data_IF_723960604301
#
_entry.id   IF_723960604301
#
_cell.length_a   1.000
_cell.length_b   1.000
_cell.length_c   1.000
_cell.angle_alpha   90.00
_cell.angle_beta   90.00
_cell.angle_gamma   90.00
#
_symmetry.space_group_name_H-M   'P 1'
#
loop_
_entity.id
_entity.type
_entity.pdbx_description
1 polymer ?
#
# COMPACT_ATOMS: atom_id res chain seq x y z
N UNK A 1 -4.70 -7.10 5.48
CA UNK A 1 -4.92 -7.48 4.00
C UNK A 1 -5.38 -8.79 4.02
N UNK A 2 -5.96 -9.27 3.07
CA UNK A 2 -6.28 -10.89 3.07
C UNK A 2 -6.01 -10.98 1.54
N UNK A 3 -4.76 -12.02 1.15
CA UNK A 3 -3.73 -11.67 0.18
C UNK A 3 -4.77 -12.63 -0.95
N UNK A 4 -5.69 -13.54 -0.49
CA UNK A 4 -6.70 -14.22 -1.48
C UNK A 4 -7.87 -13.65 -1.59
N UNK A 5 -8.11 -12.44 -1.10
CA UNK A 5 -9.31 -11.48 -0.72
C UNK A 5 -10.03 -11.87 -0.28
N UNK A 6 -11.02 -11.39 0.04
CA UNK A 6 -12.30 -11.36 0.69
C UNK A 6 -13.53 -12.00 -0.20
N UNK A 7 -13.39 -13.37 0.19
CA UNK A 7 -14.58 -14.17 -1.05
C UNK A 7 -15.93 -13.23 -1.07
N UNK A 8 -16.34 -13.05 -2.32
CA UNK A 8 -17.27 -12.51 -2.93
C UNK A 8 -18.61 -13.02 -2.58
N UNK A 9 -18.88 -14.66 -2.18
CA UNK A 9 -20.31 -15.05 -2.01
C UNK A 9 -20.63 -14.94 -0.76
N UNK A 10 -19.90 -14.50 0.25
CA UNK A 10 -20.18 -14.13 1.42
C UNK A 10 -19.95 -12.71 1.82
N UNK A 11 -19.75 -12.13 1.09
CA UNK A 11 -19.89 -10.25 1.08
C UNK A 11 -20.63 -9.87 0.31
N UNK A 12 -20.56 -9.44 -0.81
CA UNK A 12 -20.99 -8.48 -1.79
C UNK A 12 -21.78 -8.98 -2.71
N UNK A 13 -21.61 -10.27 -3.73
CA UNK A 13 -21.90 -11.09 -4.49
C UNK A 13 -22.47 -12.31 -4.04
N UNK A 14 -23.39 -12.88 -3.35
CA UNK A 14 -23.96 -13.61 -2.45
C UNK A 14 -24.46 -14.41 -3.49
N UNK A 15 -24.87 -15.82 -3.74
CA UNK A 15 -25.55 -16.52 -4.27
C UNK A 15 -26.32 -17.37 -3.58
N UNK A 16 -27.37 -16.80 -2.67
CA UNK A 16 -28.48 -17.42 -2.22
C UNK A 16 -29.22 -18.47 -2.52
N UNK A 17 -29.89 -18.23 -3.71
CA UNK A 17 -30.35 -19.36 -4.57
C UNK A 17 -29.49 -20.36 -5.21
N UNK A 18 -28.40 -20.40 -4.86
CA UNK A 18 -27.34 -21.25 -5.44
C UNK A 18 -27.51 -22.80 -4.76
N UNK A 19 -27.18 -24.23 -5.34
CA UNK A 19 -27.40 -24.96 -4.75
C UNK A 19 -26.66 -24.76 -3.31
N UNK A 20 -26.59 -25.53 -2.14
CA UNK A 20 -25.55 -25.51 -0.98
C UNK A 20 -24.58 -25.98 -0.95
N UNK A 21 -23.80 -26.61 -2.29
CA UNK A 21 -22.42 -26.93 -2.32
C UNK A 21 -21.93 -25.89 -2.98
N UNK A 22 -22.16 -24.39 -3.61
CA UNK A 22 -21.89 -23.79 -4.14
C UNK A 22 -22.23 -22.05 -3.77
N UNK A 23 -23.36 -22.23 -2.91
CA UNK A 23 -23.77 -21.28 -2.04
C UNK A 23 -22.97 -20.67 -0.59
N UNK A 24 -22.62 -19.88 -0.30
CA UNK A 24 -22.04 -19.40 0.83
C UNK A 24 -23.05 -19.11 2.07
N UNK A 25 -22.59 -19.29 3.36
CA UNK A 25 -23.14 -19.52 4.08
C UNK A 25 -23.95 -18.69 4.70
N UNK A 26 -23.54 -17.50 4.73
CA UNK A 26 -24.18 -16.11 5.42
C UNK A 26 -25.05 -16.04 4.32
N UNK A 27 -26.74 -14.96 5.09
CA UNK A 27 -27.40 -14.69 4.16
C UNK A 27 -27.75 -12.85 3.41
N UNK A 28 -28.49 -13.04 2.75
CA UNK A 28 -28.48 -11.46 2.24
C UNK A 28 -29.74 -10.32 3.28
N UNK A 29 -28.73 -9.24 3.79
CA UNK A 29 -29.63 -8.01 4.53
C UNK A 29 -29.67 -6.87 3.43
N UNK A 30 -30.89 -6.91 3.00
CA UNK A 30 -31.14 -4.81 2.37
C UNK A 30 -30.75 -4.53 2.73
N UNK A 31 -30.21 -3.34 1.99
CA UNK A 31 -29.98 -1.81 2.21
C UNK A 31 -30.62 -0.54 2.42
N UNK A 32 -30.31 0.74 2.40
CA UNK A 32 -31.18 1.79 2.43
C UNK A 32 -31.11 1.68 0.91
N UNK A 33 -30.22 1.34 0.17
CA UNK A 33 -30.41 1.24 -1.49
C UNK A 33 -31.58 0.17 -1.93
N UNK A 34 -32.63 0.46 -2.36
CA UNK A 34 -33.60 -0.91 -2.82
C UNK A 34 -32.87 -1.34 -4.15
N UNK A 35 -32.59 -3.04 -4.14
CA UNK A 35 -31.82 -3.56 -5.02
C UNK A 35 -30.65 -4.03 -4.62
N UNK A 36 -30.38 -3.31 -3.47
CA UNK A 36 -28.86 -3.77 -3.44
C UNK A 36 -28.80 -4.48 -1.64
N UNK A 37 -28.26 -5.75 -2.17
CA UNK A 37 -28.31 -6.83 -0.89
C UNK A 37 -27.01 -6.93 -0.49
N UNK A 38 -26.10 -6.70 0.81
CA UNK A 38 -24.95 -7.04 1.35
C UNK A 38 -24.98 -8.57 2.34
N UNK A 39 -23.89 -9.39 2.81
CA UNK A 39 -23.91 -9.83 3.63
C UNK A 39 -24.41 -9.56 5.20
N UNK A 40 -25.00 -9.83 6.14
CA UNK A 40 -26.31 -9.64 7.17
C UNK A 40 -24.47 -9.64 8.08
N UNK A 41 -23.29 -9.92 8.16
CA UNK A 41 -22.49 -9.31 8.62
C UNK A 41 -21.70 -8.14 8.42
N UNK A 42 -22.86 -6.98 7.41
CA UNK A 42 -22.22 -5.99 7.66
C UNK A 42 -23.27 -4.75 7.77
N UNK A 43 -23.58 -4.82 8.82
CA UNK A 43 -24.91 -4.38 9.34
C UNK A 43 -24.79 -2.43 9.26
N UNK A 44 -23.28 -2.02 9.52
CA UNK A 44 -23.21 -0.70 9.18
C UNK A 44 -22.86 -0.31 7.25
N UNK A 45 -22.63 -1.70 6.37
CA UNK A 45 -23.10 -1.46 5.15
C UNK A 45 -24.29 -1.17 4.76
N UNK A 46 -25.35 -1.50 5.35
CA UNK A 46 -26.36 -1.50 5.20
C UNK A 46 -26.94 0.00 5.13
N UNK A 47 -26.11 0.45 6.23
CA UNK A 47 -26.98 2.01 5.97
C UNK A 47 -26.48 2.95 5.40
N UNK A 48 -25.36 2.91 4.71
CA UNK A 48 -24.50 3.53 3.75
C UNK A 48 -24.35 3.01 2.37
N UNK A 49 -25.26 2.46 2.01
CA UNK A 49 -25.14 1.58 0.54
C UNK A 49 -25.46 2.99 -0.81
N UNK A 50 -26.07 4.09 -0.02
CA UNK A 50 -25.60 4.96 -0.95
C UNK A 50 -24.55 5.64 -1.62
N UNK A 51 -23.24 5.66 -0.55
CA UNK A 51 -22.42 6.31 -0.15
C UNK A 51 -21.43 5.21 -1.29
N UNK A 52 -21.81 4.21 -1.66
CA UNK A 52 -20.75 3.39 -2.73
C UNK A 52 -21.43 2.67 -3.78
N UNK A 53 -20.40 2.03 -4.60
CA UNK A 53 -20.90 1.33 -6.06
C UNK A 53 -20.55 -0.18 -5.87
N UNK A 54 -21.45 -0.75 -6.40
CA UNK A 54 -21.09 -2.52 -6.25
C UNK A 54 -20.97 -2.81 -7.66
N UNK A 55 -19.25 -3.53 -8.37
CA UNK A 55 -19.29 -3.73 -8.97
C UNK A 55 -18.71 -5.55 -9.00
N UNK A 56 -19.71 -6.08 -9.84
CA UNK A 56 -19.83 -7.26 -9.76
C UNK A 56 -19.23 -8.25 -11.04
N UNK A 57 -18.75 -7.82 -12.00
CA UNK A 57 -18.23 -7.61 -13.35
C UNK A 57 -16.73 -7.95 -13.14
N UNK A 58 -16.01 -7.70 -12.11
CA UNK A 58 -14.40 -8.19 -12.14
C UNK A 58 -14.34 -9.79 -11.93
N UNK A 59 -13.58 -10.34 -13.22
CA UNK A 59 -13.08 -11.68 -13.17
C UNK A 59 -11.85 -11.63 -14.04
N UNK A 60 -11.29 -13.41 -13.66
CA UNK A 60 -9.86 -13.74 -14.32
C UNK A 60 -10.27 -14.98 -14.84
N UNK A 61 -9.05 -15.33 -15.28
CA UNK A 61 -9.02 -17.04 -15.16
C UNK A 61 -8.02 -17.72 -14.20
N UNK A 62 -7.43 -16.74 -13.53
CA UNK A 62 -6.05 -17.02 -12.75
C UNK A 62 -6.08 -18.01 -11.48
N UNK A 63 -5.75 -18.92 -11.35
CA UNK A 63 -5.88 -20.43 -10.01
C UNK A 63 -4.89 -19.99 -9.52
N UNK A 64 -3.77 -18.81 -9.52
CA UNK A 64 -2.75 -18.42 -9.08
C UNK A 64 -2.67 -16.94 -8.37
N UNK A 65 -2.26 -16.90 -7.21
CA UNK A 65 -2.24 -15.70 -6.16
C UNK A 65 -1.60 -14.51 -7.67
N UNK A 66 -0.31 -15.13 -7.72
CA UNK A 66 0.17 -14.04 -8.64
C UNK A 66 -0.15 -13.14 -9.65
N UNK A 67 -1.15 -14.19 -10.68
CA UNK A 67 -1.30 -13.53 -11.62
C UNK A 67 -2.98 -12.44 -11.40
N UNK A 68 -3.19 -13.08 -9.88
CA UNK A 68 -4.23 -12.63 -9.86
C UNK A 68 -3.65 -11.27 -9.73
N UNK A 69 -3.13 -10.88 -8.58
CA UNK A 69 -2.69 -9.99 -7.96
C UNK A 69 -2.22 -9.02 -9.09
N UNK A 70 -1.25 -9.29 -10.12
CA UNK A 70 -1.09 -8.49 -11.50
C UNK A 70 -2.24 -8.16 -12.07
N UNK A 71 -3.32 -8.68 -11.89
CA UNK A 71 -4.41 -8.35 -13.08
C UNK A 71 -4.82 -7.54 -12.34
N UNK A 72 -5.48 -7.07 -10.77
CA UNK A 72 -5.68 -6.26 -9.85
C UNK A 72 -4.91 -5.00 -9.72
N UNK A 73 -3.63 -5.12 -9.53
CA UNK A 73 -2.47 -3.79 -9.22
C UNK A 73 -2.25 -3.47 -10.72
N UNK A 74 -2.43 -3.49 -11.94
CA UNK A 74 -2.43 -3.14 -13.31
C UNK A 74 -3.51 -2.97 -13.98
N UNK A 75 -4.52 -3.70 -13.86
CA UNK A 75 -5.78 -3.90 -14.73
C UNK A 75 -5.28 -4.24 -16.10
N UNK A 76 -4.57 -5.19 -16.22
CA UNK A 76 -4.02 -5.90 -17.46
C UNK A 76 -4.00 -7.09 -17.37
N UNK A 77 -4.18 -7.74 -18.39
CA UNK A 77 -3.63 -9.79 -18.11
C UNK A 77 -2.09 -9.63 -18.06
N UNK A 78 -1.70 -10.40 -16.91
CA UNK A 78 -0.34 -10.40 -17.01
C UNK A 78 0.80 -11.20 -17.85
N UNK A 79 1.44 -11.07 -18.86
CA UNK A 79 2.26 -12.06 -19.15
C UNK A 79 2.22 -13.40 -19.16
N UNK A 80 3.07 -13.36 -17.53
CA UNK A 80 3.19 -14.82 -16.63
C UNK A 80 1.49 -14.86 -15.81
N UNK A 81 0.79 -16.07 -15.72
CA UNK A 81 -0.32 -16.22 -15.12
C UNK A 81 0.12 -17.09 -13.91
N UNK A 82 1.44 -16.62 -13.37
CA UNK A 82 2.19 -16.91 -12.10
C UNK A 82 3.38 -15.51 -11.43
N UNK A 83 3.95 -16.34 -10.53
CA UNK A 83 4.65 -14.96 -9.66
C UNK A 83 4.01 -13.82 -9.61
N UNK A 84 4.32 -12.78 -8.70
CA UNK A 84 4.27 -11.77 -8.48
C UNK A 84 4.67 -10.57 -9.17
N UNK A 85 6.23 -10.52 -10.38
CA UNK A 85 6.97 -9.12 -10.95
C UNK A 85 5.96 -8.64 -11.87
N UNK A 86 5.66 -7.69 -12.33
CA UNK A 86 5.03 -6.66 -12.41
C UNK A 86 5.38 -6.53 -14.51
N UNK A 87 4.74 -7.00 -15.26
CA UNK A 87 5.24 -6.33 -16.80
C UNK A 87 4.46 -4.88 -17.10
N UNK A 88 4.00 -4.28 -16.27
CA UNK A 88 2.89 -3.35 -16.26
C UNK A 88 2.96 -2.64 -14.88
N UNK A 89 2.99 -1.14 -14.96
CA UNK A 89 3.09 -0.37 -13.33
C UNK A 89 1.98 -0.76 -12.76
N UNK A 90 1.91 -0.74 -11.87
CA UNK A 90 0.83 -1.35 -10.93
C UNK A 90 0.22 0.43 -10.23
N UNK A 91 -1.16 0.13 -10.87
CA UNK A 91 -1.76 1.58 -10.59
C UNK A 91 -1.46 2.48 -9.22
N UNK A 92 -0.96 2.34 -7.72
CA UNK A 92 -0.83 3.14 -7.03
C UNK A 92 0.71 3.61 -7.92
N UNK A 93 1.95 3.28 -8.53
CA UNK A 93 3.14 3.29 -8.72
C UNK A 93 2.73 4.37 -10.42
N UNK A 94 1.87 4.15 -10.91
CA UNK A 94 1.27 5.56 -11.68
C UNK A 94 0.64 6.60 -11.37
N UNK A 95 -0.24 6.32 -10.18
CA UNK A 95 -0.29 7.58 -9.20
C UNK A 95 0.75 8.68 -8.59
N UNK A 96 1.80 7.61 -8.30
CA UNK A 96 3.05 8.37 -8.07
C UNK A 96 3.47 9.46 -8.99
N UNK A 97 3.84 8.54 -10.37
CA UNK A 97 4.62 9.43 -11.22
C UNK A 97 3.78 10.28 -11.88
N UNK A 98 2.58 10.49 -11.59
CA UNK A 98 0.99 11.62 -12.39
C UNK A 98 1.75 12.78 -10.97
N UNK A 99 1.85 12.45 -9.61
CA UNK A 99 2.39 13.31 -8.58
C UNK A 99 3.76 13.40 -8.50
N UNK A 100 4.58 13.28 -9.38
CA UNK A 100 6.04 14.13 -9.54
C UNK A 100 5.90 15.13 -9.38
N UNK A 101 6.92 15.79 -9.05
CA UNK A 101 7.15 17.34 -8.94
C UNK A 101 6.12 18.52 -7.65
N UNK A 102 5.44 17.26 -7.33
CA UNK A 102 4.06 17.74 -6.21
C UNK A 102 5.09 17.69 -4.76
N UNK A 103 5.32 18.89 -4.41
CA UNK A 103 5.86 18.83 -2.97
C UNK A 103 5.19 18.58 -1.86
N UNK A 104 5.16 17.20 -1.15
CA UNK A 104 4.03 16.86 0.17
C UNK A 104 5.04 16.64 1.15
N UNK A 105 6.63 16.59 1.34
CA UNK A 105 7.43 16.33 2.16
C UNK A 105 7.17 14.72 2.19
N UNK A 106 6.24 13.69 1.91
CA UNK A 106 5.88 12.49 2.10
C UNK A 106 5.82 11.36 0.45
N UNK A 107 6.37 10.95 0.79
CA UNK A 107 6.49 9.64 -0.69
C UNK A 107 4.57 9.32 -1.38
N UNK A 108 4.84 9.54 -2.46
CA UNK A 108 3.47 9.56 -2.80
C UNK A 108 2.82 8.15 -3.13
N UNK A 109 3.67 7.02 -3.12
CA UNK A 109 2.99 5.62 -2.59
C UNK A 109 3.45 5.20 -1.77
N UNK A 110 2.62 4.86 -0.48
CA UNK A 110 3.42 3.96 0.84
C UNK A 110 2.92 2.59 0.91
N UNK A 111 3.62 1.98 1.42
CA UNK A 111 3.17 0.37 1.73
C UNK A 111 3.24 -0.13 3.13
N UNK A 112 2.73 -0.20 3.48
CA UNK A 112 2.69 -1.04 5.27
C UNK A 112 2.49 -2.43 5.70
N UNK A 113 3.29 -3.53 4.61
CA UNK A 113 3.28 -4.92 5.25
C UNK A 113 3.45 -5.36 6.83
N UNK A 114 3.31 -6.54 7.00
CA UNK A 114 3.69 -7.48 7.77
C UNK A 114 5.00 -7.30 7.50
N UNK A 115 5.65 -7.76 9.03
CA UNK A 115 7.22 -8.35 8.72
C UNK A 115 7.16 -9.66 7.55
N UNK A 116 7.91 -10.17 7.25
CA UNK A 116 8.16 -10.92 6.37
C UNK A 116 7.32 -10.56 4.71
N UNK A 117 6.92 -9.46 4.64
CA UNK A 117 6.06 -9.33 3.56
C UNK A 117 6.36 -7.82 2.97
N UNK A 118 7.50 -7.52 3.74
CA UNK A 118 8.11 -6.14 2.69
C UNK A 118 9.08 -6.46 1.48
N UNK A 119 8.70 -7.13 0.16
CA UNK A 119 9.46 -7.27 -0.75
C UNK A 119 8.34 -6.61 -1.83
N UNK A 120 8.58 -6.14 -2.76
CA UNK A 120 7.65 -5.19 -4.12
C UNK A 120 7.13 -6.09 -4.46
N UNK A 121 7.49 -7.18 -4.80
CA UNK A 121 7.49 -8.85 -5.56
C UNK A 121 6.44 -9.46 -4.40
N UNK A 122 6.21 -9.65 -3.71
CA UNK A 122 5.20 -9.92 -2.57
C UNK A 122 4.15 -9.91 -3.24
N UNK A 123 3.31 -9.04 -3.43
CA UNK A 123 2.10 -8.77 -3.87
C UNK A 123 1.94 -7.44 -4.89
N UNK A 124 3.26 -8.18 -6.04
CA UNK A 124 2.55 -7.02 -7.48
C UNK A 124 2.61 -5.69 -6.86
N UNK A 125 3.32 -4.97 -6.57
CA UNK A 125 3.68 -3.50 -6.12
C UNK A 125 4.58 -3.13 -6.98
N UNK A 126 5.39 -4.19 -8.39
CA UNK A 126 5.89 -3.45 -9.10
C UNK A 126 5.64 -2.07 -10.11
N UNK A 127 6.66 -1.34 -9.84
CA UNK A 127 6.41 0.33 -10.78
C UNK A 127 6.58 -0.43 -12.27
N UNK A 128 7.34 -1.47 -12.73
CA UNK A 128 7.87 -2.07 -14.24
C UNK A 128 8.56 -1.02 -14.77
N UNK A 129 8.04 -0.93 -15.78
CA UNK A 129 8.82 0.20 -17.23
C UNK A 129 8.71 1.72 -16.50
N UNK A 130 8.44 2.11 -15.69
CA UNK A 130 7.82 3.37 -14.92
C UNK A 130 9.74 3.58 -14.22
N UNK A 131 10.05 2.38 -13.90
CA UNK A 131 11.82 2.60 -13.08
C UNK A 131 11.13 2.41 -11.21
N UNK A 132 12.40 2.26 -10.47
CA UNK A 132 12.06 1.96 -8.93
C UNK A 132 12.01 3.03 -8.38
N UNK A 133 11.96 4.36 -8.97
CA UNK A 133 11.84 5.66 -7.88
C UNK A 133 10.18 5.97 -7.63
N UNK A 134 8.99 5.17 -8.62
CA UNK A 134 7.67 4.63 -7.72
C UNK A 134 7.44 3.66 -7.52
N UNK A 135 8.19 2.69 -6.77
CA UNK A 135 8.05 1.50 -6.49
C UNK A 135 7.97 2.09 -4.82
N UNK A 136 6.40 1.29 -4.00
CA UNK A 136 6.18 1.84 -2.72
C UNK A 136 7.40 2.07 -1.61
N UNK A 137 7.45 3.30 -1.02
CA UNK A 137 8.21 3.21 0.33
C UNK A 137 7.64 2.98 1.40
N UNK A 138 8.38 1.03 1.31
CA UNK A 138 8.13 0.15 2.71
C UNK A 138 8.07 0.65 4.11
N UNK A 139 6.81 0.36 4.83
CA UNK A 139 6.91 0.47 6.35
C UNK A 139 6.56 -0.36 6.92
N UNK A 140 7.68 -1.58 7.51
CA UNK A 140 7.08 -2.94 7.92
C UNK A 140 6.91 -2.94 8.92
N UNK A 141 6.00 -3.97 9.26
CA UNK A 141 5.70 -4.04 11.06
C UNK A 141 4.22 -3.87 11.57
N UNK A 142 4.10 -3.96 12.89
CA UNK A 142 2.86 -3.55 13.12
C UNK A 142 3.01 -2.20 14.01
N UNK A 143 2.07 -1.30 13.71
CA UNK A 143 1.39 0.46 14.29
C UNK A 143 1.14 0.25 15.50
N UNK A 144 0.55 -0.76 15.68
CA UNK A 144 0.08 -1.20 17.38
C UNK A 144 0.10 -2.14 18.55
N UNK A 145 2.48 -2.14 17.72
CA UNK A 145 3.61 -2.64 18.86
C UNK A 145 4.02 -1.45 19.39
N UNK A 146 4.43 -1.19 20.69
CA UNK A 146 4.95 -0.36 21.72
C UNK A 146 6.79 -0.65 21.19
N UNK A 147 6.92 -1.32 20.32
CA UNK A 147 8.47 -1.52 19.91
C UNK A 147 7.94 -0.79 17.98
N UNK A 148 6.97 -0.37 17.69
CA UNK A 148 6.99 0.17 16.57
C UNK A 148 7.73 1.18 16.05
N UNK A 149 8.71 1.81 15.14
CA UNK A 149 9.25 2.38 14.62
C UNK A 149 9.48 2.00 12.69
N UNK A 150 9.22 3.56 12.44
CA UNK A 150 9.66 3.72 11.50
C UNK A 150 11.16 3.47 10.91
N UNK A 151 11.99 2.27 10.15
CA UNK A 151 13.02 2.24 10.16
C UNK A 151 13.68 3.27 9.31
N UNK A 152 14.78 3.71 9.59
CA UNK A 152 15.17 4.61 8.73
C UNK A 152 13.94 6.77 9.10
N UNK A 153 13.35 6.54 9.85
CA UNK A 153 12.75 8.20 10.37
C UNK A 153 13.22 8.60 11.95
N UNK A 154 14.33 7.21 12.58
CA UNK A 154 14.61 7.93 13.92
C UNK A 154 16.23 8.65 13.96
N UNK A 155 15.98 10.04 13.17
CA UNK A 155 17.16 10.70 13.29
C UNK A 155 17.33 11.50 14.39
N UNK A 156 18.72 11.46 15.09
CA UNK A 156 18.49 12.41 16.37
C UNK A 156 19.48 13.78 15.51
N UNK A 157 19.90 14.25 16.10
CA UNK A 157 20.37 15.77 15.33
C UNK A 157 21.85 15.94 15.55
N UNK A 158 22.47 15.26 15.67
CA UNK A 158 23.98 14.16 15.52
C UNK A 158 24.10 13.50 14.61
N UNK A 159 22.98 12.31 14.42
CA UNK A 159 22.79 11.72 13.05
C UNK A 159 23.03 12.35 11.88
N UNK A 160 22.12 13.50 12.14
CA UNK A 160 21.23 14.19 10.46
C UNK A 160 22.45 14.85 9.51
N UNK A 161 23.89 15.64 10.59
CA UNK A 161 24.70 15.72 10.49
C UNK A 161 25.86 15.07 9.58
N UNK A 162 25.84 14.01 10.19
CA UNK A 162 26.93 12.58 10.07
C UNK A 162 25.91 12.31 8.50
N UNK A 163 24.87 12.13 8.93
CA UNK A 163 24.16 11.33 7.24
C UNK A 163 24.28 12.44 5.89
N UNK A 164 24.24 13.48 6.44
CA UNK A 164 24.75 14.57 5.12
C UNK A 164 26.03 14.66 4.57
N UNK A 165 27.51 14.48 5.73
CA UNK A 165 28.25 14.28 5.35
C UNK A 165 28.44 12.81 4.61
N UNK A 166 27.84 11.85 4.98
CA UNK A 166 28.21 10.30 4.54
C UNK A 166 27.01 10.41 2.82
N UNK A 167 26.11 11.21 2.74
CA UNK A 167 25.22 11.54 1.62
C UNK A 167 26.36 12.37 0.68
N UNK A 168 26.62 13.38 0.86
CA UNK A 168 27.92 14.28 -0.03
C UNK A 168 29.24 13.19 -0.18
N UNK A 169 29.41 12.22 0.20
CA UNK A 169 30.73 11.27 -0.23
C UNK A 169 30.27 10.41 -0.87
N UNK A 170 29.16 9.65 -0.65
CA UNK A 170 28.60 8.48 -1.56
C UNK A 170 28.21 9.67 -2.95
N UNK A 171 27.62 10.97 -3.30
CA UNK A 171 27.20 11.60 -4.22
C UNK A 171 28.41 11.99 -5.36
N UNK A 172 29.61 11.53 -4.31
CA UNK A 172 31.19 11.62 -4.53
C UNK A 172 31.14 10.65 -5.81
N UNK A 173 31.09 9.36 -4.69
CA UNK A 173 31.56 7.75 -5.27
C UNK A 173 30.77 7.63 -6.80
N UNK A 174 29.33 8.09 -6.23
CA UNK A 174 28.27 7.65 -7.80
C UNK A 174 28.76 8.41 -8.35
N UNK A 175 29.11 9.19 -8.52
CA UNK A 175 29.76 10.28 -10.22
C UNK A 175 30.74 9.25 -10.86
N UNK A 176 31.70 8.44 -10.25
CA UNK A 176 32.31 7.95 -10.90
C UNK A 176 31.95 6.51 -11.03
N UNK A 177 31.12 6.14 -10.71
CA UNK A 177 30.47 4.43 -11.07
C UNK A 177 29.29 4.97 -12.04
N UNK A 178 28.64 6.03 -12.21
CA UNK A 178 28.09 6.45 -13.33
C UNK A 178 28.07 6.61 -14.78
N UNK A 179 29.48 6.33 -15.03
CA UNK A 179 30.17 6.35 -15.95
C UNK A 179 30.09 4.78 -17.23
N UNK A 180 29.76 3.80 -15.81
CA UNK A 180 29.85 2.73 -16.18
C UNK A 180 28.21 2.31 -16.15
N UNK A 181 27.60 2.63 -15.68
CA UNK A 181 25.94 2.45 -15.47
C UNK A 181 25.10 2.81 -16.78
N UNK A 182 24.85 1.92 -17.87
CA UNK A 182 24.31 2.40 -18.70
C UNK A 182 22.35 2.01 -19.20
N UNK A 183 21.95 1.32 -17.37
CA UNK A 183 20.62 1.10 -17.18
C UNK A 183 19.83 2.07 -16.54
N UNK A 184 20.36 3.04 -15.72
CA UNK A 184 19.90 4.16 -14.95
C UNK A 184 19.18 3.55 -14.02
N UNK A 185 19.85 2.63 -13.54
CA UNK A 185 19.90 2.22 -12.15
C UNK A 185 19.97 3.14 -10.87
N UNK A 186 21.42 3.57 -10.97
CA UNK A 186 22.09 4.59 -10.55
C UNK A 186 21.32 5.53 -9.94
N UNK A 187 20.63 6.01 -10.97
CA UNK A 187 20.13 7.48 -11.02
C UNK A 187 18.45 7.24 -10.23
N UNK A 188 17.91 6.29 -9.87
CA UNK A 188 16.73 5.53 -9.68
C UNK A 188 17.60 5.31 -8.21
N UNK A 189 18.48 5.10 -7.41
CA UNK A 189 19.19 4.63 -6.44
C UNK A 189 19.22 6.12 -5.77
N UNK A 190 19.99 7.08 -6.39
CA UNK A 190 20.13 8.45 -5.82
C UNK A 190 18.89 9.20 -5.85
N UNK A 191 17.65 8.73 -6.42
CA UNK A 191 16.34 9.40 -6.10
C UNK A 191 15.88 9.30 -5.35
N UNK A 192 16.04 7.94 -4.81
CA UNK A 192 15.24 6.87 -3.58
C UNK A 192 16.25 7.12 -2.49
N UNK A 193 17.26 7.05 -2.70
CA UNK A 193 17.76 7.77 -1.27
C UNK A 193 17.66 9.19 -1.27
N UNK A 194 17.97 10.22 -1.70
CA UNK A 194 17.66 11.47 -1.34
C UNK A 194 15.86 11.48 -0.93
N UNK A 195 15.14 10.84 -1.17
CA UNK A 195 13.60 10.73 -0.94
C UNK A 195 13.70 10.50 0.79
N UNK A 196 14.62 8.91 0.60
CA UNK A 196 14.86 8.73 1.91
C UNK A 196 15.66 9.51 3.17
N UNK A 197 16.55 10.14 2.83
CA UNK A 197 16.91 11.16 3.89
C UNK A 197 16.24 12.28 3.60
N UNK A 198 15.31 13.08 2.66
CA UNK A 198 14.27 14.09 3.22
C UNK A 198 13.27 13.50 4.39
N UNK A 199 12.83 12.29 4.15
CA UNK A 199 11.96 11.93 5.04
C UNK A 199 12.90 12.00 6.18
N UNK A 200 13.81 10.97 6.22
CA UNK A 200 14.50 11.04 7.67
C UNK A 200 14.77 12.09 8.43
N UNK A 201 14.89 13.40 7.42
CA UNK A 201 15.21 14.84 7.62
C UNK A 201 14.24 15.37 8.32
N UNK A 202 12.87 15.14 7.50
CA UNK A 202 11.70 15.99 7.70
C UNK A 202 10.61 15.66 9.44
N UNK A 203 10.79 16.92 9.61
CA UNK A 203 9.85 16.91 10.84
C UNK A 203 8.29 16.32 10.66
N UNK A 204 7.78 16.80 9.22
CA UNK A 204 6.72 16.70 8.89
C UNK A 204 6.35 15.34 8.62
N UNK A 205 7.65 14.98 8.21
CA UNK A 205 7.55 13.21 7.72
C UNK A 205 7.31 12.57 9.31
N UNK A 206 8.21 13.17 10.43
CA UNK A 206 7.99 12.18 11.55
C UNK A 206 6.68 12.76 12.89
N UNK A 207 6.25 13.91 12.12
CA UNK A 207 4.70 14.13 12.94
C UNK A 207 4.14 13.13 11.79
N UNK A 208 4.06 12.74 11.01
CA UNK A 208 2.78 12.41 10.15
C UNK A 208 2.71 11.02 10.80
N UNK A 209 4.03 10.12 10.78
CA UNK A 209 4.13 8.84 11.36
C UNK A 209 3.57 8.86 12.88
N UNK A 210 3.37 9.62 13.47
CA UNK A 210 3.82 9.17 14.79
C UNK A 210 2.45 9.28 15.38
N UNK A 211 1.79 7.98 15.14
CA UNK A 211 0.53 7.96 15.87
C UNK A 211 -0.39 8.01 17.57
N UNK A 212 0.96 8.94 18.50
CA UNK A 212 1.03 9.08 19.96
C UNK A 212 0.47 10.42 19.61
N UNK A 213 0.20 11.43 18.58
CA UNK A 213 -0.15 12.73 18.56
C UNK A 213 -1.93 12.15 18.08
N UNK A 214 -2.30 11.50 17.91
CA UNK A 214 -3.46 10.96 17.78
C UNK A 214 -4.65 10.90 18.69
N UNK A 215 -5.84 11.99 18.94
CA UNK A 215 -6.55 12.02 20.02
C UNK A 215 -7.19 10.63 20.29
N UNK A 216 -7.17 10.25 21.87
CA UNK A 216 -7.38 9.12 22.07
C UNK A 216 -9.22 8.26 21.50
N UNK A 217 -10.13 9.15 21.47
CA UNK A 217 -11.35 8.83 20.91
C UNK A 217 -11.05 8.51 19.53
N UNK A 218 -10.50 8.97 18.53
CA UNK A 218 -9.96 8.78 17.62
C UNK A 218 -9.15 7.19 17.55
N UNK A 219 -8.36 7.16 18.20
CA UNK A 219 -7.34 5.41 18.28
C UNK A 219 -8.02 4.38 18.66
N UNK A 220 -9.56 4.90 19.68
CA UNK A 220 -10.05 3.60 20.21
C UNK A 220 -11.26 3.75 18.74
N UNK A 221 -11.85 4.27 18.00
CA UNK A 221 -12.68 4.12 16.94
C UNK A 221 -11.89 3.29 16.53
N UNK A 222 -10.82 3.32 16.07
CA UNK A 222 -9.82 3.06 14.48
C UNK A 222 -9.61 1.05 15.40
N UNK A 223 -9.69 1.24 16.96
CA UNK A 223 -9.37 -0.32 17.72
C UNK A 223 -7.55 -0.23 18.01
N UNK A 224 -7.38 -0.34 19.33
CA UNK A 224 -5.85 -0.84 18.94
C UNK A 224 -5.04 -1.98 18.71
N UNK A 225 -5.73 -2.59 17.39
CA UNK A 225 -5.22 -3.68 16.81
C UNK A 225 -4.27 -3.37 15.50
N UNK A 226 -3.40 -4.34 14.70
CA UNK A 226 -2.55 -3.59 13.31
C UNK A 226 -3.01 -3.39 12.60
N UNK A 227 -4.75 -3.77 12.37
CA UNK A 227 -5.68 -3.45 10.96
C UNK A 227 -6.06 -2.05 11.17
N UNK A 228 -6.32 -2.09 12.84
CA UNK A 228 -6.78 -0.44 13.07
C UNK A 228 -6.09 1.00 12.65
N UNK A 229 -4.92 0.52 13.26
CA UNK A 229 -3.80 1.17 13.42
C UNK A 229 -3.04 1.70 12.43
N UNK A 230 -3.09 0.70 11.28
CA UNK A 230 -2.65 0.45 10.19
C UNK A 230 -4.00 1.59 9.10
N UNK A 231 -4.66 1.40 9.32
CA UNK A 231 -5.84 2.33 8.34
C UNK A 231 -5.53 4.11 8.93
N UNK A 232 -5.76 3.91 10.91
CA UNK A 232 -5.51 5.40 10.99
C UNK A 232 -3.87 5.64 10.92
N UNK A 233 -3.04 5.08 10.75
CA UNK A 233 -1.75 5.93 9.62
C UNK A 233 -1.96 6.28 8.77
N UNK A 234 -2.59 5.38 7.76
CA UNK A 234 -2.99 6.18 6.19
C UNK A 234 -3.67 6.86 6.45
N UNK A 235 -4.65 7.57 7.39
CA UNK A 235 -5.68 8.61 6.92
C UNK A 235 -4.44 9.73 7.74
N UNK A 236 -3.75 9.79 8.35
CA UNK A 236 -2.62 10.81 8.89
C UNK A 236 -1.79 11.20 8.09
N UNK A 237 -1.42 10.17 6.93
CA UNK A 237 -0.38 10.63 5.71
C UNK A 237 -1.07 10.99 4.55
N UNK A 238 -2.76 10.97 4.85
CA UNK A 238 -3.37 11.92 3.80
C UNK A 238 -4.27 13.02 3.93
N UNK A 239 -3.59 13.27 5.21
CA UNK A 239 -4.53 14.57 5.73
C UNK A 239 -3.21 15.55 6.46
#
# INVERSE_FOLDING_TARGET
WLPGGFPHMETYDMKPEAPSDFRGEFRPVATNVPGIEVSELFPLHTRVADRFSLIRSIAHDFADHGGGHKRVMTGRIPKSPVEFVNDAPACPSIVAKMREGRASGLPHNILMPDDGRQGVDVFSFGAAYLGQTYTPFIVPGDPSAPTFEVKNLSVTEAMATRLADRHTLLGGLDRLQRRLDGSGAMDAMDAFSQKAYSLLTSRAAREAFDLSREDAATRERYGHHSWGQRTLLARRLVE
#
